data_IF_223308872125
#
_entry.id   IF_223308872125
#
_cell.length_a   1.000
_cell.length_b   1.000
_cell.length_c   1.000
_cell.angle_alpha   90.00
_cell.angle_beta   90.00
_cell.angle_gamma   90.00
#
_symmetry.space_group_name_H-M   'P 1'
#
loop_
_entity.id
_entity.type
_entity.pdbx_description
1 polymer ?
#
# COMPACT_ATOMS: atom_id res chain seq x y z
N UNK A 1 -0.69 14.94 0.59
CA UNK A 1 -0.99 15.71 1.69
C UNK A 1 -1.98 15.76 2.35
N UNK A 2 -2.30 15.70 3.78
CA UNK A 2 -3.67 15.19 4.40
C UNK A 2 -4.21 16.65 5.34
N UNK A 3 -4.82 17.39 4.42
CA UNK A 3 -5.55 18.45 4.75
C UNK A 3 -6.83 18.49 6.05
N UNK A 4 -6.11 18.73 7.29
CA UNK A 4 -7.37 18.58 8.55
C UNK A 4 -7.95 19.93 8.76
N UNK A 5 -9.07 20.27 8.33
CA UNK A 5 -9.62 21.90 8.02
C UNK A 5 -10.60 21.83 9.46
N UNK A 6 -10.80 21.16 10.56
CA UNK A 6 -11.58 20.77 11.90
C UNK A 6 -10.23 20.75 13.08
N UNK A 7 -10.39 21.09 14.20
CA UNK A 7 -9.93 20.56 14.98
C UNK A 7 -10.11 19.08 15.28
N UNK A 8 -9.46 18.46 14.57
CA UNK A 8 -9.23 17.12 14.59
C UNK A 8 -7.53 16.66 14.67
N UNK A 9 -7.35 15.82 16.16
CA UNK A 9 -6.53 15.39 16.28
C UNK A 9 -6.21 14.00 15.57
N UNK A 10 -5.33 14.13 14.47
CA UNK A 10 -5.68 12.15 13.78
C UNK A 10 -3.83 12.02 13.60
N UNK A 11 -3.29 11.81 14.21
CA UNK A 11 -1.54 11.64 14.44
C UNK A 11 -1.31 11.12 12.83
N UNK A 12 -1.26 11.63 11.72
CA UNK A 12 -1.44 11.27 10.33
C UNK A 12 0.20 11.87 10.02
N UNK A 13 1.02 11.17 9.22
CA UNK A 13 1.97 11.33 8.62
C UNK A 13 1.69 12.50 7.17
N UNK A 14 2.47 13.47 7.02
CA UNK A 14 2.13 14.64 6.27
C UNK A 14 0.24 15.49 6.30
N UNK A 15 0.02 15.53 7.41
CA UNK A 15 -0.63 16.22 8.32
C UNK A 15 -0.74 17.74 8.19
N UNK A 16 -2.02 18.49 7.78
CA UNK A 16 -1.50 20.17 7.93
C UNK A 16 -2.42 20.63 8.39
N UNK A 17 -2.48 21.84 9.17
CA UNK A 17 -3.51 22.66 9.52
C UNK A 17 -3.64 24.27 8.49
N UNK A 18 -3.52 24.14 7.40
CA UNK A 18 -2.89 24.82 6.72
C UNK A 18 -3.11 24.52 5.39
N UNK A 19 -4.13 25.23 4.23
CA UNK A 19 -4.05 24.97 2.99
C UNK A 19 -2.85 24.17 2.15
N UNK A 20 -2.89 23.02 1.48
CA UNK A 20 -1.89 22.70 0.73
C UNK A 20 -2.03 23.07 -0.67
N UNK A 21 -0.20 23.32 -1.26
CA UNK A 21 -0.25 23.72 -2.63
C UNK A 21 -0.58 22.85 -3.77
N UNK A 22 -0.98 21.49 -3.20
CA UNK A 22 -0.92 20.81 -4.65
C UNK A 22 -1.89 19.48 -4.16
N UNK A 23 -2.14 18.36 -4.86
CA UNK A 23 -2.91 17.39 -4.54
C UNK A 23 -3.38 17.13 -3.07
N UNK A 24 -4.14 16.43 -2.59
CA UNK A 24 -4.57 16.10 -1.00
C UNK A 24 -5.69 15.99 -0.80
N UNK A 25 -5.89 15.37 0.05
CA UNK A 25 -6.81 14.73 0.93
C UNK A 25 -7.48 15.64 2.07
N UNK A 26 -8.49 15.91 2.06
CA UNK A 26 -9.69 16.79 3.32
C UNK A 26 -9.87 15.80 4.02
N UNK A 27 -9.63 15.94 5.47
CA UNK A 27 -10.54 15.58 6.60
C UNK A 27 -11.11 16.48 7.33
N UNK A 28 -12.84 16.69 7.68
CA UNK A 28 -13.77 17.66 8.55
C UNK A 28 -14.65 16.58 9.18
N UNK A 29 -14.81 17.48 9.92
CA UNK A 29 -15.63 17.06 10.98
C UNK A 29 -17.20 17.63 10.46
N UNK A 30 -18.33 17.05 10.84
CA UNK A 30 -19.49 17.66 9.62
C UNK A 30 -20.02 18.42 10.23
N UNK A 31 -19.70 19.42 11.14
CA UNK A 31 -19.94 20.75 11.39
C UNK A 31 -19.29 21.86 10.51
N UNK A 32 -18.15 21.51 9.67
CA UNK A 32 -17.52 21.98 8.99
C UNK A 32 -17.94 21.71 7.40
N UNK A 33 -18.42 20.66 7.19
CA UNK A 33 -18.97 20.33 5.78
C UNK A 33 -19.13 21.13 4.98
N UNK A 34 -19.64 21.88 5.09
CA UNK A 34 -20.05 23.20 4.31
C UNK A 34 -18.84 24.00 3.61
N UNK A 35 -17.85 24.24 4.56
CA UNK A 35 -16.66 25.00 4.29
C UNK A 35 -15.93 24.07 3.38
N UNK A 36 -15.92 22.82 3.72
CA UNK A 36 -15.05 21.51 3.18
C UNK A 36 -15.93 21.78 1.24
N UNK A 37 -16.61 21.56 1.22
CA UNK A 37 -17.51 21.44 -0.23
C UNK A 37 -17.05 22.41 -0.86
N UNK A 38 -17.25 24.13 -0.47
CA UNK A 38 -16.25 25.74 -0.89
C UNK A 38 -15.19 25.52 -1.27
N UNK A 39 -14.50 24.66 -0.46
CA UNK A 39 -12.99 24.14 -0.78
C UNK A 39 -13.10 23.63 -1.79
N UNK A 40 -13.53 22.47 -1.84
CA UNK A 40 -13.70 21.56 -3.12
C UNK A 40 -13.93 21.90 -4.48
N UNK A 41 -15.23 22.96 -4.34
CA UNK A 41 -15.45 23.35 -5.38
C UNK A 41 -13.88 24.55 -6.31
N UNK A 42 -12.64 25.00 -5.08
CA UNK A 42 -12.21 26.11 -5.10
C UNK A 42 -10.57 25.20 -5.72
N UNK A 43 -10.86 23.47 -5.16
CA UNK A 43 -9.65 22.72 -5.38
C UNK A 43 -9.94 21.56 -5.89
N UNK A 44 -9.83 21.79 -7.38
CA UNK A 44 -9.68 20.52 -8.48
C UNK A 44 -9.03 19.26 -7.98
N UNK A 45 -7.89 19.88 -7.14
CA UNK A 45 -6.67 18.81 -7.02
C UNK A 45 -6.67 18.12 -5.37
N UNK A 46 -7.84 18.58 -4.16
CA UNK A 46 -8.84 18.16 -3.78
C UNK A 46 -9.34 16.76 -3.70
N UNK A 47 -8.70 15.35 -4.32
CA UNK A 47 -8.98 14.40 -4.76
C UNK A 47 -10.30 13.63 -4.04
N UNK A 48 -10.28 13.86 -2.55
CA UNK A 48 -10.82 13.29 -1.55
C UNK A 48 -11.42 14.10 -0.22
N UNK A 49 -12.39 13.42 0.38
CA UNK A 49 -13.09 14.58 1.47
C UNK A 49 -13.85 13.07 2.64
N UNK A 50 -12.77 13.37 3.81
CA UNK A 50 -13.23 12.48 4.66
C UNK A 50 -14.20 13.13 5.67
N UNK A 51 -15.78 12.89 6.19
CA UNK A 51 -16.45 13.46 7.27
C UNK A 51 -16.96 12.59 8.60
N UNK A 52 -16.07 13.39 9.59
CA UNK A 52 -16.62 12.48 11.02
C UNK A 52 -17.31 13.12 12.07
N UNK A 53 -18.33 13.00 12.09
CA UNK A 53 -19.75 12.75 12.66
C UNK A 53 -20.80 13.36 11.64
N UNK A 54 -20.85 12.96 11.16
CA UNK A 54 -22.00 13.59 9.87
C UNK A 54 -23.54 14.61 10.60
N UNK A 55 -23.27 15.42 9.75
CA UNK A 55 -24.46 16.54 9.94
C UNK A 55 -26.08 15.82 10.16
N UNK A 56 -27.27 16.36 10.65
CA UNK A 56 -28.21 15.82 10.90
C UNK A 56 -29.01 15.79 9.14
N UNK A 57 -28.55 16.28 8.41
CA UNK A 57 -29.38 17.00 6.80
C UNK A 57 -28.11 16.80 6.41
N UNK A 58 -28.08 15.72 4.91
CA UNK A 58 -27.40 15.96 4.15
C UNK A 58 -27.30 17.13 2.89
N UNK A 59 -26.30 17.58 3.32
CA UNK A 59 -25.66 18.76 2.09
C UNK A 59 -26.18 17.92 0.79
N UNK A 60 -25.90 19.04 -0.54
CA UNK A 60 -25.69 18.63 -1.83
C UNK A 60 -24.05 18.46 -2.31
N UNK A 61 -24.00 17.14 -2.54
CA UNK A 61 -22.48 16.25 -2.70
C UNK A 61 -22.30 16.07 -4.53
N UNK A 62 -22.69 16.71 -4.77
CA UNK A 62 -22.59 16.65 -6.22
C UNK A 62 -21.18 17.06 -6.87
N UNK A 63 -20.14 17.77 -6.14
CA UNK A 63 -18.85 18.23 -6.01
C UNK A 63 -17.88 17.17 -5.56
N UNK A 64 -18.32 15.91 -5.09
CA UNK A 64 -17.76 14.96 -4.96
C UNK A 64 -17.76 14.00 -6.03
N UNK A 65 -18.55 14.01 -7.42
CA UNK A 65 -18.47 13.47 -8.26
C UNK A 65 -17.25 12.75 -8.59
N UNK A 66 -16.73 11.82 -8.69
CA UNK A 66 -15.14 11.37 -9.39
C UNK A 66 -14.50 11.45 -7.89
N UNK A 67 -14.62 12.16 -6.86
CA UNK A 67 -13.91 11.64 -5.73
C UNK A 67 -14.33 10.40 -4.77
N UNK A 68 -13.06 10.53 -3.70
CA UNK A 68 -13.31 9.17 -3.19
C UNK A 68 -14.39 10.12 -1.34
N UNK A 69 -15.10 9.51 -1.35
CA UNK A 69 -15.61 9.95 0.19
C UNK A 69 -15.39 8.92 1.35
N UNK A 70 -15.37 9.31 2.13
CA UNK A 70 -15.37 8.61 3.66
C UNK A 70 -16.50 9.31 4.61
N UNK A 71 -17.05 8.47 5.32
CA UNK A 71 -17.87 8.40 6.24
C UNK A 71 -17.87 8.49 7.01
N UNK A 72 -17.70 9.04 8.97
CA UNK A 72 -17.51 8.35 10.15
C UNK A 72 -18.97 8.58 10.81
N UNK A 73 -19.61 7.84 11.50
CA UNK A 73 -20.60 8.24 12.39
C UNK A 73 -21.12 6.90 13.21
N UNK A 74 -21.32 7.54 14.11
CA UNK A 74 -21.97 6.54 15.48
C UNK A 74 -23.45 6.23 14.80
N UNK A 75 -24.45 6.73 14.38
CA UNK A 75 -25.48 6.50 13.43
C UNK A 75 -25.96 5.98 12.59
N UNK A 76 -26.01 4.56 12.81
CA UNK A 76 -26.17 3.97 11.32
C UNK A 76 -27.37 4.10 10.28
N UNK A 77 -28.32 5.26 10.77
CA UNK A 77 -29.00 5.41 9.74
C UNK A 77 -28.72 7.02 9.19
N UNK A 78 -27.93 7.81 9.76
CA UNK A 78 -26.99 9.05 9.06
C UNK A 78 -26.00 8.32 8.57
N UNK A 79 -24.92 7.83 8.63
CA UNK A 79 -24.39 7.21 7.65
C UNK A 79 -24.84 6.47 6.61
N UNK A 80 -25.71 5.50 6.71
CA UNK A 80 -26.33 5.54 5.65
C UNK A 80 -27.23 6.25 4.49
N UNK A 81 -27.73 7.22 4.83
CA UNK A 81 -28.24 7.93 4.13
C UNK A 81 -27.39 8.76 3.30
N UNK A 82 -26.21 9.60 4.38
CA UNK A 82 -24.99 9.90 3.57
C UNK A 82 -24.32 9.33 2.66
N UNK A 83 -23.52 7.99 2.68
CA UNK A 83 -23.26 7.37 1.72
C UNK A 83 -24.56 6.95 0.64
N UNK A 84 -25.53 6.91 0.51
CA UNK A 84 -26.40 6.74 -0.70
C UNK A 84 -26.49 7.79 -1.02
N UNK A 85 -26.54 9.08 -1.02
CA UNK A 85 -26.55 10.43 -1.16
C UNK A 85 -24.95 10.56 -1.89
N UNK A 86 -23.76 10.16 -0.99
CA UNK A 86 -22.39 10.30 -1.91
C UNK A 86 -22.22 9.35 -3.16
N UNK A 87 -23.35 8.16 -3.09
CA UNK A 87 -23.22 7.28 -4.24
C UNK A 87 -23.93 7.50 -5.19
N UNK A 88 -24.85 8.59 -5.14
CA UNK A 88 -26.00 9.08 -5.85
C UNK A 88 -25.30 10.05 -6.47
N UNK A 89 -24.34 10.73 -6.36
CA UNK A 89 -23.60 12.32 -6.54
C UNK A 89 -22.30 11.46 -7.34
N UNK A 90 -22.23 10.21 -7.68
CA UNK A 90 -21.00 9.54 -8.31
C UNK A 90 -19.97 9.72 -7.47
N UNK A 91 -19.76 9.65 -6.01
CA UNK A 91 -18.68 9.78 -5.48
C UNK A 91 -18.42 8.05 -5.13
N UNK A 92 -17.24 7.67 -5.07
CA UNK A 92 -16.30 6.38 -4.35
C UNK A 92 -16.75 6.63 -3.07
N UNK A 93 -17.75 5.81 -2.43
CA UNK A 93 -17.90 6.13 -1.00
C UNK A 93 -17.53 4.70 -0.09
N UNK A 94 -16.51 4.98 0.94
CA UNK A 94 -16.36 4.26 2.29
C UNK A 94 -16.86 4.55 3.41
N UNK A 95 -17.02 3.58 4.53
CA UNK A 95 -17.41 4.24 5.83
C UNK A 95 -16.78 3.33 6.72
N UNK A 96 -17.45 4.37 7.81
CA UNK A 96 -16.75 3.85 9.40
C UNK A 96 -17.91 3.85 10.15
N UNK A 97 -18.03 2.62 11.13
CA UNK A 97 -19.02 2.98 11.95
C UNK A 97 -18.26 2.90 13.32
N UNK A 98 -18.31 4.90 14.01
CA UNK A 98 -17.75 4.74 15.49
C UNK A 98 -18.33 5.89 15.48
N UNK A 99 -18.51 6.35 17.32
CA UNK A 99 -18.47 7.85 17.39
C UNK A 99 -16.83 8.71 17.07
N UNK A 100 -16.16 7.51 17.15
CA UNK A 100 -14.87 8.43 17.34
C UNK A 100 -13.77 7.34 16.22
N UNK A 101 -13.44 7.37 14.68
CA UNK A 101 -12.81 6.85 14.42
C UNK A 101 -11.59 5.48 14.48
N UNK A 102 -11.29 4.89 14.35
CA UNK A 102 -10.43 4.03 14.18
C UNK A 102 -9.10 4.85 13.30
N UNK A 103 -8.19 5.16 13.64
CA UNK A 103 -6.89 5.77 14.04
C UNK A 103 -6.49 5.33 12.50
N UNK A 104 -6.19 3.95 12.50
CA UNK A 104 -5.78 3.09 11.45
C UNK A 104 -6.15 3.10 10.19
N UNK A 105 -7.75 2.98 10.56
CA UNK A 105 -9.03 3.35 9.31
C UNK A 105 -8.65 4.18 8.70
N UNK A 106 -9.29 5.14 9.43
CA UNK A 106 -8.41 6.65 8.45
C UNK A 106 -7.57 6.71 7.62
N UNK A 107 -6.56 6.67 8.32
CA UNK A 107 -5.10 6.42 7.99
C UNK A 107 -4.80 5.75 6.76
N UNK A 108 -5.42 4.86 6.71
CA UNK A 108 -5.29 3.90 5.39
C UNK A 108 -6.13 4.50 4.60
N UNK A 109 -7.77 4.88 4.54
CA UNK A 109 -8.26 5.37 3.73
C UNK A 109 -7.42 6.71 3.14
N UNK A 110 -7.01 7.24 3.96
CA UNK A 110 -6.28 8.91 3.51
C UNK A 110 -5.05 8.86 2.69
N UNK A 111 -4.82 7.45 3.29
CA UNK A 111 -2.91 7.60 2.38
C UNK A 111 -2.87 5.50 2.05
N UNK A 112 -3.51 5.53 1.37
CA UNK A 112 -3.38 4.44 0.53
C UNK A 112 -2.57 3.76 -0.06
N UNK A 113 -2.23 2.48 -0.05
CA UNK A 113 -0.58 2.16 -0.45
C UNK A 113 -1.05 1.17 -1.28
N UNK A 114 -0.22 0.99 -2.47
CA UNK A 114 0.18 -0.27 -3.45
C UNK A 114 1.53 -1.42 -3.08
N UNK A 115 0.87 -2.67 -3.15
CA UNK A 115 2.23 -3.37 -3.37
C UNK A 115 2.67 -3.70 -4.70
N UNK A 116 4.09 -3.43 -4.93
CA UNK A 116 4.96 -3.71 -6.18
C UNK A 116 5.67 -5.02 -5.62
N UNK A 117 5.04 -6.37 -6.20
CA UNK A 117 5.82 -7.07 -5.67
C UNK A 117 6.59 -7.57 -6.82
N UNK A 118 8.39 -7.65 -7.34
CA UNK A 118 9.21 -8.27 -7.95
C UNK A 118 9.42 -9.58 -8.01
N UNK A 119 8.38 -9.85 -9.09
CA UNK A 119 8.67 -11.53 -9.63
C UNK A 119 9.49 -11.73 -11.36
N UNK A 120 10.16 -10.57 -11.53
CA UNK A 120 11.04 -10.75 -12.87
C UNK A 120 12.64 -11.23 -12.58
N UNK A 121 12.79 -11.42 -11.50
CA UNK A 121 14.11 -12.24 -11.76
C UNK A 121 14.49 -13.48 -11.75
N UNK A 122 15.70 -13.54 -12.68
CA UNK A 122 15.85 -14.86 -13.56
C UNK A 122 16.28 -15.95 -12.45
N UNK A 123 15.93 -16.72 -13.14
CA UNK A 123 15.70 -18.65 -12.27
C UNK A 123 17.12 -19.53 -12.60
N UNK A 124 18.24 -18.65 -12.85
CA UNK A 124 19.20 -19.67 -13.11
C UNK A 124 19.76 -21.03 -12.09
N UNK A 125 19.38 -21.07 -11.00
CA UNK A 125 19.99 -21.86 -10.34
C UNK A 125 19.15 -23.38 -9.80
N UNK A 126 17.86 -23.11 -10.21
CA UNK A 126 16.44 -24.23 -9.99
C UNK A 126 16.40 -24.94 -11.44
N UNK A 127 16.97 -24.51 -12.33
CA UNK A 127 16.34 -25.48 -13.72
C UNK A 127 14.85 -25.22 -14.04
N UNK A 128 14.40 -24.48 -13.18
CA UNK A 128 13.01 -23.82 -13.45
C UNK A 128 12.39 -22.68 -12.57
N UNK A 129 11.12 -21.91 -12.46
CA UNK A 129 11.17 -20.49 -12.28
C UNK A 129 10.50 -21.11 -10.91
N UNK A 130 11.41 -20.56 -9.81
CA UNK A 130 11.28 -20.84 -8.22
C UNK A 130 9.87 -19.76 -8.24
N UNK A 131 9.43 -19.26 -8.61
CA UNK A 131 8.00 -18.45 -8.68
C UNK A 131 6.58 -19.36 -9.09
N UNK A 132 7.11 -20.52 -9.80
CA UNK A 132 6.14 -21.11 -9.53
C UNK A 132 6.34 -22.51 -8.86
N UNK A 133 6.82 -22.92 -7.50
CA UNK A 133 6.99 -23.89 -6.95
C UNK A 133 5.58 -23.66 -5.86
N UNK A 134 5.13 -25.14 -6.25
CA UNK A 134 3.92 -25.20 -4.91
C UNK A 134 3.90 -25.60 -3.47
N UNK A 135 3.38 -24.39 -2.92
CA UNK A 135 3.63 -24.43 -1.45
C UNK A 135 2.44 -24.44 -0.68
N UNK A 136 2.09 -26.01 -0.12
CA UNK A 136 0.61 -26.03 0.09
C UNK A 136 0.09 -26.19 -1.21
N UNK A 137 -1.00 -25.18 -1.49
CA UNK A 137 -2.29 -26.02 -2.79
C UNK A 137 -2.05 -24.71 -3.56
N UNK A 138 -0.54 -23.87 -3.69
CA UNK A 138 -0.40 -22.82 -4.99
C UNK A 138 0.92 -22.19 -4.92
N UNK A 139 0.92 -21.62 -6.05
CA UNK A 139 2.45 -21.39 -6.29
C UNK A 139 3.03 -20.64 -5.46
N UNK A 140 4.11 -20.42 -4.69
CA UNK A 140 4.72 -19.79 -4.63
C UNK A 140 4.69 -17.80 -3.97
N UNK A 141 4.53 -17.16 -5.39
CA UNK A 141 4.28 -15.67 -5.45
C UNK A 141 3.00 -15.16 -5.21
N UNK A 142 1.84 -16.53 -5.04
CA UNK A 142 0.77 -16.17 -4.43
C UNK A 142 0.78 -15.61 -2.84
N UNK A 143 1.28 -16.31 -2.61
CA UNK A 143 1.54 -16.16 -0.70
C UNK A 143 1.92 -15.04 -0.39
N UNK A 144 2.82 -14.13 -1.34
CA UNK A 144 3.22 -13.26 -1.35
C UNK A 144 2.58 -11.78 -1.61
N UNK A 145 1.46 -12.37 -2.39
CA UNK A 145 0.68 -11.67 -3.28
C UNK A 145 -0.70 -11.58 -2.00
N UNK A 146 -0.68 -12.89 -1.45
CA UNK A 146 -2.17 -12.36 -0.42
C UNK A 146 -1.55 -12.09 0.63
N UNK A 147 -0.11 -12.00 1.15
CA UNK A 147 0.34 -11.16 2.31
C UNK A 147 0.38 -9.84 2.10
N UNK A 148 0.48 -9.29 0.86
CA UNK A 148 0.03 -7.91 0.30
C UNK A 148 -1.57 -7.84 0.69
N UNK A 149 -2.26 -8.02 0.15
CA UNK A 149 -3.96 -7.87 0.17
C UNK A 149 -4.29 -7.82 1.87
N UNK A 150 -3.89 -8.95 2.17
CA UNK A 150 -4.21 -9.56 3.66
C UNK A 150 -3.36 -8.67 4.72
N UNK A 151 -2.69 -8.22 4.18
CA UNK A 151 -2.18 -6.74 5.32
C UNK A 151 -2.42 -5.57 5.01
N UNK A 152 -3.01 -5.03 3.80
CA UNK A 152 -3.95 -3.97 3.62
C UNK A 152 -3.50 -2.89 2.64
N UNK A 153 -2.54 -3.45 1.45
CA UNK A 153 -2.16 -2.95 0.33
C UNK A 153 -3.42 -2.95 -0.69
N UNK A 154 -4.00 -1.45 -1.15
CA UNK A 154 -5.24 -1.10 -1.76
C UNK A 154 -5.31 -1.76 -3.20
N UNK A 155 -4.04 -1.71 -3.58
CA UNK A 155 -3.60 -2.25 -5.19
C UNK A 155 -2.05 -3.28 -5.01
N UNK A 156 -2.18 -4.14 -6.02
CA UNK A 156 -0.83 -5.43 -6.14
C UNK A 156 -0.95 -5.17 -7.40
N UNK A 157 0.46 -4.83 -7.55
CA UNK A 157 0.93 -5.11 -9.02
C UNK A 157 1.81 -5.69 -9.23
N UNK A 158 2.13 -6.90 -9.90
CA UNK A 158 3.24 -7.54 -9.74
C UNK A 158 4.24 -7.61 -11.01
N UNK A 159 5.46 -7.57 -11.00
CA UNK A 159 6.14 -7.46 -12.04
C UNK A 159 6.69 -8.48 -12.08
N UNK A 160 6.53 -9.07 -13.81
CA UNK A 160 6.88 -10.18 -14.84
C UNK A 160 7.56 -10.00 -15.49
N UNK A 161 8.35 -11.09 -15.55
CA UNK A 161 9.14 -11.35 -17.45
C UNK A 161 8.86 -12.61 -17.84
N UNK A 162 8.25 -13.76 -16.97
CA UNK A 162 7.75 -14.69 -17.58
C UNK A 162 6.33 -14.92 -17.49
N UNK A 163 6.12 -14.95 -18.92
CA UNK A 163 4.22 -15.72 -19.27
C UNK A 163 3.41 -16.53 -18.30
N UNK A 164 4.29 -17.97 -17.96
CA UNK A 164 4.17 -18.42 -16.79
C UNK A 164 3.75 -18.58 -16.00
N UNK A 165 4.29 -17.24 -15.21
CA UNK A 165 4.72 -16.47 -14.01
C UNK A 165 2.77 -15.74 -13.95
N UNK A 166 2.99 -14.99 -15.16
CA UNK A 166 1.23 -14.42 -15.03
C UNK A 166 0.20 -15.30 -14.97
N UNK A 167 0.29 -16.31 -15.75
CA UNK A 167 -0.63 -17.29 -16.10
C UNK A 167 -1.02 -18.20 -14.59
N UNK A 168 0.06 -18.06 -14.07
CA UNK A 168 -0.06 -19.14 -12.34
C UNK A 168 -0.58 -17.73 -11.37
N UNK A 169 -0.84 -16.30 -11.41
CA UNK A 169 -1.26 -15.65 -10.73
C UNK A 169 -2.35 -15.47 -10.90
N UNK A 170 -3.07 -15.45 -12.23
CA UNK A 170 -4.65 -14.93 -12.82
C UNK A 170 -5.11 -14.13 -12.22
N UNK A 171 -6.51 -13.95 -11.70
CA UNK A 171 -6.55 -12.34 -10.98
C UNK A 171 -6.38 -12.07 -9.60
N UNK A 172 -5.48 -12.78 -9.42
CA UNK A 172 -5.20 -12.23 -7.78
C UNK A 172 -4.27 -10.96 -7.66
N UNK A 173 -3.74 -10.90 -8.65
CA UNK A 173 -2.94 -9.13 -9.00
C UNK A 173 -2.90 -8.92 -10.06
N UNK A 174 -3.00 -7.66 -10.59
CA UNK A 174 -2.44 -6.87 -11.61
C UNK A 174 -1.12 -7.18 -12.17
N UNK A 175 -1.22 -8.16 -13.36
CA UNK A 175 0.23 -8.25 -13.64
C UNK A 175 0.98 -7.43 -14.78
N UNK A 176 2.05 -6.92 -14.64
CA UNK A 176 2.81 -5.74 -15.36
C UNK A 176 4.21 -6.45 -15.80
N UNK A 177 3.96 -6.35 -17.55
CA UNK A 177 5.39 -6.54 -18.16
C UNK A 177 6.44 -6.00 -17.70
N UNK A 178 7.97 -6.73 -17.45
CA UNK A 178 9.20 -5.88 -17.13
C UNK A 178 9.87 -6.26 -18.67
N UNK A 179 9.93 -5.15 -19.92
CA UNK A 179 10.51 -5.44 -21.04
C UNK A 179 12.47 -5.84 -20.97
N UNK A 180 12.42 -5.30 -19.68
CA UNK A 180 14.13 -5.46 -19.66
C UNK A 180 14.85 -5.87 -18.45
N UNK A 181 14.22 -7.13 -18.33
CA UNK A 181 14.24 -7.64 -16.79
C UNK A 181 15.93 -7.93 -16.70
N UNK A 182 16.78 -8.28 -17.94
CA UNK A 182 18.15 -7.97 -17.68
C UNK A 182 19.04 -7.08 -17.07
N UNK A 183 18.44 -6.04 -17.38
CA UNK A 183 18.72 -4.59 -16.48
C UNK A 183 18.78 -4.47 -14.96
N UNK A 184 18.54 -5.66 -14.30
CA UNK A 184 18.17 -5.64 -12.68
C UNK A 184 17.60 -5.49 -11.99
N UNK A 185 17.09 -5.58 -11.04
CA UNK A 185 15.74 -5.23 -9.78
C UNK A 185 15.20 -4.16 -10.24
N UNK A 186 16.52 -2.56 -10.22
CA UNK A 186 15.90 -1.31 -10.28
C UNK A 186 14.74 -1.09 -11.83
N UNK A 187 15.24 -1.90 -12.90
CA UNK A 187 14.18 -1.63 -14.08
C UNK A 187 12.75 -2.37 -13.61
N UNK A 188 12.80 -3.54 -12.66
CA UNK A 188 11.60 -3.72 -12.54
C UNK A 188 10.55 -3.09 -11.38
N UNK A 189 11.57 -2.68 -10.20
CA UNK A 189 11.00 -1.23 -9.47
C UNK A 189 10.37 -0.40 -10.23
N UNK A 190 11.26 -0.05 -11.48
CA UNK A 190 10.75 1.48 -11.93
C UNK A 190 9.59 1.39 -12.41
N UNK A 191 9.13 -0.17 -13.68
CA UNK A 191 8.07 -0.53 -13.78
C UNK A 191 7.01 -0.33 -12.83
N UNK A 192 7.63 -1.16 -11.63
CA UNK A 192 6.58 -1.18 -10.16
C UNK A 192 5.53 -0.22 -10.40
N UNK A 193 6.55 0.96 -10.00
CA UNK A 193 6.23 2.14 -9.62
C UNK A 193 5.57 3.31 -10.46
N UNK A 194 5.78 2.73 -11.64
CA UNK A 194 5.30 3.66 -12.66
C UNK A 194 4.01 2.75 -13.40
N UNK A 195 3.70 1.59 -12.96
CA UNK A 195 2.14 1.69 -12.84
C UNK A 195 0.80 1.47 -11.79
N UNK A 196 1.61 2.18 -10.48
CA UNK A 196 0.78 2.62 -9.90
C UNK A 196 -0.56 3.62 -9.53
N UNK A 197 -1.46 3.46 -9.70
CA UNK A 197 -2.29 4.95 -9.56
C UNK A 197 -1.68 6.24 -9.31
N UNK A 198 -2.65 7.25 -9.54
CA UNK A 198 -1.96 8.62 -9.13
C UNK A 198 -2.38 8.84 -7.33
N UNK A 199 -3.20 8.28 -6.93
CA UNK A 199 -3.95 8.15 -5.74
C UNK A 199 -3.40 7.52 -4.65
N UNK A 200 -2.37 6.79 -4.71
CA UNK A 200 -1.12 5.69 -4.40
C UNK A 200 -0.47 6.83 -3.21
N UNK A 201 -0.53 6.73 -2.20
CA UNK A 201 0.61 7.51 -1.66
C UNK A 201 1.77 6.92 -0.92
N UNK A 202 2.13 5.63 -1.20
CA UNK A 202 2.94 5.22 -0.73
C UNK A 202 3.03 3.89 -1.47
N UNK A 203 4.40 3.41 -2.21
CA UNK A 203 4.62 1.54 -2.32
C UNK A 203 5.44 1.02 -1.64
N UNK A 204 4.58 -0.22 -1.53
CA UNK A 204 5.50 -1.36 -0.32
C UNK A 204 6.24 -2.43 -1.41
N UNK A 205 7.46 -2.26 -1.66
CA UNK A 205 8.21 -2.96 -2.45
C UNK A 205 8.31 -4.60 -1.93
N UNK A 206 7.70 -5.56 -2.09
CA UNK A 206 8.15 -7.04 -1.94
C UNK A 206 8.78 -7.40 -2.84
N UNK A 207 9.89 -8.86 -2.64
CA UNK A 207 10.26 -9.80 -3.16
C UNK A 207 9.10 -10.82 -3.84
N UNK A 208 8.92 -11.29 -4.79
CA UNK A 208 8.27 -12.76 -5.10
C UNK A 208 8.41 -14.02 -4.63
N UNK A 209 10.02 -14.04 -4.41
CA UNK A 209 10.42 -15.51 -3.98
C UNK A 209 10.69 -15.24 -2.56
N UNK A 210 9.86 -14.66 -1.51
CA UNK A 210 9.87 -14.43 -0.30
C UNK A 210 8.58 -14.64 0.61
N UNK A 211 7.77 -15.82 0.64
CA UNK A 211 6.84 -16.45 1.01
C UNK A 211 6.39 -16.38 1.88
N UNK A 212 7.05 -16.43 2.81
CA UNK A 212 7.37 -16.32 4.65
C UNK A 212 6.77 -15.17 5.53
N UNK A 213 6.95 -13.56 4.40
CA UNK A 213 6.57 -12.12 4.38
C UNK A 213 5.37 -12.75 4.72
N UNK A 214 4.51 -12.81 5.93
CA UNK A 214 3.23 -12.66 5.72
C UNK A 214 2.48 -11.23 6.14
N UNK A 215 1.26 -11.50 5.73
CA UNK A 215 0.13 -10.27 6.47
C UNK A 215 0.60 -8.78 7.90
N UNK A 216 1.04 -10.10 8.44
CA UNK A 216 1.48 -9.16 10.14
C UNK A 216 2.50 -8.58 9.84
N UNK A 217 3.08 -8.33 8.97
CA UNK A 217 4.59 -7.92 8.38
C UNK A 217 4.30 -6.63 7.67
N UNK A 218 3.56 -6.55 6.70
CA UNK A 218 2.80 -6.15 5.82
C UNK A 218 2.09 -4.80 7.03
N UNK A 219 1.36 -5.41 7.39
CA UNK A 219 0.12 -4.38 8.02
C UNK A 219 1.17 -3.41 8.93
N UNK A 220 1.69 -3.97 10.01
CA UNK A 220 2.91 -3.39 10.42
C UNK A 220 3.55 -2.26 10.16
N UNK A 221 4.38 -2.86 8.90
CA UNK A 221 4.75 -1.74 7.88
C UNK A 221 4.09 -0.36 7.71
N UNK A 222 3.14 -0.91 7.14
CA UNK A 222 2.17 0.13 6.90
C UNK A 222 1.61 1.34 8.34
N UNK A 223 1.15 0.83 9.12
CA UNK A 223 0.81 1.37 10.47
C UNK A 223 1.62 2.26 10.47
N UNK A 224 2.86 1.62 10.58
CA UNK A 224 4.48 2.21 11.05
C UNK A 224 4.66 3.64 10.18
N UNK A 225 4.31 3.74 8.90
CA UNK A 225 4.53 4.55 7.93
C UNK A 225 3.93 5.57 8.11
N UNK A 226 2.37 5.55 8.29
CA UNK A 226 0.97 6.26 8.84
C UNK A 226 1.09 7.17 9.73
N UNK A 227 1.92 7.10 10.65
CA UNK A 227 1.89 7.75 11.94
C UNK A 227 2.64 9.25 11.45
N UNK A 228 2.46 9.98 12.23
CA UNK A 228 2.75 11.06 12.32
C UNK A 228 4.61 10.94 12.69
N UNK A 229 5.20 11.81 12.11
CA UNK A 229 7.00 11.56 12.46
C UNK A 229 7.99 10.70 11.53
N UNK A 230 7.10 9.70 10.90
CA UNK A 230 7.75 8.65 10.50
C UNK A 230 8.33 9.25 8.95
N UNK A 231 9.59 8.31 8.95
CA UNK A 231 9.86 8.50 8.04
C UNK A 231 9.78 8.00 6.80
N UNK A 232 9.98 8.73 5.04
CA UNK A 232 9.55 8.83 4.56
C UNK A 232 9.89 7.72 3.70
N UNK A 233 10.94 6.37 4.16
CA UNK A 233 10.76 5.03 3.79
C UNK A 233 10.71 4.14 5.07
N UNK A 234 10.05 2.95 5.20
CA UNK A 234 10.00 1.97 6.44
C UNK A 234 10.07 0.83 5.79
N UNK A 235 11.22 -0.09 6.38
CA UNK A 235 11.38 -1.53 6.09
C UNK A 235 11.74 -2.43 7.64
N UNK A 236 10.90 -3.74 6.98
CA UNK A 236 11.08 -4.80 8.00
C UNK A 236 12.87 -4.77 8.50
N UNK A 237 12.87 -4.83 9.76
CA UNK A 237 14.58 -5.17 10.02
C UNK A 237 14.28 -6.89 10.57
N UNK A 238 14.96 -7.50 10.54
CA UNK A 238 15.16 -9.13 10.82
C UNK A 238 16.57 -9.27 11.70
N UNK A 239 16.45 -9.12 12.69
CA UNK A 239 17.63 -9.30 13.76
C UNK A 239 17.86 -7.47 14.66
N UNK A 240 19.19 -7.88 14.22
CA UNK A 240 19.95 -6.48 15.61
C UNK A 240 19.73 -5.15 14.28
N UNK A 241 19.92 -4.14 15.26
CA UNK A 241 19.61 -2.66 14.43
C UNK A 241 20.50 -2.41 13.36
N UNK A 242 19.48 -1.96 12.03
CA UNK A 242 19.90 -1.97 10.67
C UNK A 242 20.30 -2.73 10.04
N UNK A 243 20.25 -3.73 9.96
CA UNK A 243 20.09 -4.75 9.08
C UNK A 243 18.66 -5.27 8.76
N UNK A 244 18.29 -4.15 7.91
CA UNK A 244 16.59 -4.49 7.01
C UNK A 244 17.02 -5.19 5.94
N UNK A 245 15.76 -6.03 5.29
CA UNK A 245 15.10 -6.56 4.22
C UNK A 245 13.43 -6.63 3.51
N UNK A 246 13.83 -6.51 2.43
CA UNK A 246 12.41 -6.33 1.99
C UNK A 246 11.16 -7.26 3.12
N UNK A 247 10.32 -6.60 3.09
CA UNK A 247 9.65 -5.41 2.69
C UNK A 247 10.24 -3.72 2.90
N UNK A 248 10.13 -2.97 2.02
CA UNK A 248 10.63 -1.66 2.09
C UNK A 248 9.11 -0.91 1.47
N UNK A 249 8.73 0.19 2.54
CA UNK A 249 7.29 0.86 1.84
C UNK A 249 8.21 2.03 1.99
N UNK A 250 8.17 2.87 0.18
CA UNK A 250 8.34 3.66 0.16
C UNK A 250 7.73 4.83 -0.17
N UNK A 251 7.30 5.98 0.18
CA UNK A 251 6.83 7.59 0.31
C UNK A 251 6.61 7.85 -0.89
N UNK A 252 5.64 8.22 -2.01
CA UNK A 252 5.81 8.49 -3.05
C UNK A 252 7.17 9.96 -3.17
N UNK A 253 7.45 10.44 -2.42
CA UNK A 253 8.16 11.61 -2.38
C UNK A 253 9.46 11.10 -3.03
N UNK A 254 9.76 9.70 -2.59
CA UNK A 254 10.54 8.97 -2.82
C UNK A 254 11.02 8.72 -4.11
N UNK A 255 10.04 8.32 -5.09
CA UNK A 255 9.93 7.45 -6.53
C UNK A 255 10.72 8.75 -7.44
N UNK A 256 10.32 9.57 -7.46
CA UNK A 256 11.76 10.29 -8.37
C UNK A 256 12.84 10.00 -8.37
N UNK A 257 13.50 10.03 -7.09
CA UNK A 257 15.06 8.98 -6.23
C UNK A 257 15.12 7.73 -7.25
N UNK A 258 14.16 7.11 -7.32
CA UNK A 258 14.37 5.42 -7.39
C UNK A 258 14.31 5.41 -8.82
N UNK A 259 13.75 6.33 -9.49
CA UNK A 259 13.93 6.34 -10.76
C UNK A 259 15.33 6.27 -11.79
N UNK A 260 15.96 7.40 -10.58
CA UNK A 260 17.15 7.68 -11.24
C UNK A 260 18.67 6.56 -11.08
N UNK A 261 17.72 5.59 -9.93
CA UNK A 261 18.68 4.74 -9.76
C UNK A 261 18.85 3.42 -10.81
N UNK A 262 20.43 2.46 -11.27
CA UNK A 262 20.63 1.62 -12.20
C UNK A 262 20.96 0.10 -11.43
N UNK A 263 20.84 -0.41 -11.83
CA UNK A 263 21.16 -1.78 -11.52
C UNK A 263 21.04 -2.40 -10.70
N UNK A 264 21.66 -3.72 -9.64
CA UNK A 264 20.79 -4.87 -9.19
C UNK A 264 20.14 -4.51 -7.38
N UNK A 265 20.57 -3.15 -7.21
CA UNK A 265 20.69 -3.17 -5.47
C UNK A 265 19.28 -3.05 -5.42
N UNK A 266 18.46 -2.00 -6.26
CA UNK A 266 17.40 -1.42 -6.24
C UNK A 266 17.06 -0.63 -5.28
N UNK A 267 16.05 -0.44 -4.38
CA UNK A 267 15.71 0.64 -2.99
C UNK A 267 17.20 0.76 -2.10
N UNK A 268 17.97 -0.22 -2.15
CA UNK A 268 18.96 -0.45 -1.30
C UNK A 268 19.95 0.51 -1.06
N UNK A 269 20.26 1.30 -2.44
CA UNK A 269 20.74 1.92 -2.62
C UNK A 269 21.07 3.23 -1.77
N UNK A 270 19.52 3.87 -1.94
CA UNK A 270 19.35 5.11 -1.66
C UNK A 270 19.27 5.54 -0.04
N UNK A 271 19.16 4.45 0.38
CA UNK A 271 19.34 4.38 1.77
C UNK A 271 20.76 4.25 2.47
N UNK A 272 21.38 3.15 1.77
CA UNK A 272 23.28 3.78 1.81
C UNK A 272 23.16 4.80 1.84
N UNK A 273 22.98 5.97 0.93
CA UNK A 273 23.72 7.23 0.48
C UNK A 273 23.16 7.91 2.03
N UNK A 274 21.22 7.84 1.55
CA UNK A 274 20.70 8.64 2.98
C UNK A 274 19.77 7.89 3.76
N UNK A 275 20.64 7.36 4.79
CA UNK A 275 19.79 6.23 5.99
C UNK A 275 19.42 7.34 6.99
N UNK A 276 19.09 8.41 7.02
CA UNK A 276 17.89 9.35 7.31
C UNK A 276 16.78 9.32 6.81
N UNK A 277 16.61 8.84 5.61
CA UNK A 277 15.25 8.38 5.68
C UNK A 277 14.93 7.34 5.40
N UNK A 278 15.39 6.70 6.14
CA UNK A 278 14.88 5.19 6.50
C UNK A 278 14.50 4.90 8.41
N UNK A 279 13.12 4.03 8.33
CA UNK A 279 12.89 3.97 9.61
C UNK A 279 13.04 2.04 9.54
N UNK A 280 13.36 1.80 10.39
CA UNK A 280 13.32 -0.17 10.60
C UNK A 280 12.43 -0.54 12.04
N UNK A 281 11.62 -1.16 11.15
CA UNK A 281 10.18 -2.01 12.38
C UNK A 281 11.32 -3.08 13.04
N UNK A 282 11.29 -3.78 14.08
CA UNK A 282 11.57 -5.16 14.32
C UNK A 282 10.28 -6.10 13.46
N UNK A 283 10.44 -7.35 12.96
CA UNK A 283 9.73 -7.87 12.49
C UNK A 283 10.02 -9.30 12.88
N UNK A 284 8.89 -9.89 13.49
CA UNK A 284 9.40 -11.57 14.05
C UNK A 284 9.27 -12.34 12.71
N UNK A 285 9.25 -12.37 11.68
CA UNK A 285 9.06 -13.39 10.29
C UNK A 285 10.13 -13.68 9.35
N UNK A 286 10.54 -14.32 8.61
CA UNK A 286 11.70 -14.96 7.86
C UNK A 286 11.83 -14.56 6.32
N UNK A 287 12.57 -13.48 6.56
CA UNK A 287 12.34 -13.14 4.65
C UNK A 287 13.36 -13.73 4.07
N UNK A 288 13.38 -15.29 4.01
CA UNK A 288 14.16 -16.55 3.57
C UNK A 288 13.66 -16.40 2.15
N UNK A 289 14.56 -15.89 1.14
CA UNK A 289 14.72 -15.72 -0.28
C UNK A 289 14.46 -17.68 -0.72
N UNK A 290 13.80 -17.81 -1.67
CA UNK A 290 14.00 -19.74 -1.62
C UNK A 290 15.05 -19.48 -3.50
N UNK A 291 15.89 -19.07 -3.32
CA UNK A 291 16.85 -19.89 -4.71
C UNK A 291 17.57 -21.40 -5.00
N UNK A 292 17.59 -21.70 -4.12
CA UNK A 292 17.62 -23.58 -4.25
C UNK A 292 16.96 -24.13 -3.72
N UNK A 293 16.75 -25.30 -4.42
CA UNK A 293 16.03 -26.75 -4.27
C UNK A 293 15.81 -27.22 -2.68
N UNK A 294 17.68 -26.43 -1.95
CA UNK A 294 17.37 -27.00 -0.11
C UNK A 294 16.38 -25.99 0.45
N UNK A 295 16.75 -24.91 -0.47
CA UNK A 295 15.49 -23.55 0.23
C UNK A 295 13.94 -23.86 0.43
N UNK A 296 13.60 -24.72 -0.66
CA UNK A 296 12.31 -24.20 -1.31
C UNK A 296 12.57 -25.82 -0.24
N UNK A 297 12.89 -26.59 -0.06
CA UNK A 297 13.06 -28.41 0.93
C UNK A 297 12.68 -27.65 2.27
N UNK A 298 13.47 -26.56 2.93
CA UNK A 298 13.39 -26.20 4.39
C UNK A 298 12.01 -25.72 4.18
N UNK A 299 11.81 -24.94 3.40
CA UNK A 299 10.09 -23.99 3.84
C UNK A 299 9.01 -24.29 3.48
N UNK A 300 9.17 -25.37 3.14
CA UNK A 300 7.42 -26.71 2.39
C UNK A 300 7.29 -26.89 3.71
N UNK A 301 7.87 -27.22 4.27
CA UNK A 301 7.34 -28.27 5.87
C UNK A 301 6.68 -27.10 6.84
N UNK A 302 6.91 -25.75 6.77
CA UNK A 302 6.53 -25.01 7.59
C UNK A 302 5.09 -24.32 7.17
N UNK A 303 4.77 -24.73 5.90
CA UNK A 303 3.43 -24.16 5.49
C UNK A 303 2.34 -25.63 5.54
N UNK A 304 0.92 -25.55 6.67
CA UNK A 304 0.12 -26.51 6.44
C UNK A 304 -0.27 -27.51 5.18
N UNK A 305 0.18 -28.69 5.40
CA UNK A 305 -0.10 -29.76 4.08
C UNK A 305 -1.64 -29.64 4.00
N UNK A 306 -1.98 -29.62 2.44
CA UNK A 306 -2.90 -29.77 2.44
C UNK A 306 -3.85 -30.98 2.60
N UNK A 307 -4.72 -30.95 3.32
CA UNK A 307 -6.16 -31.71 3.91
C UNK A 307 -6.24 -32.36 2.89
N UNK A 308 -5.94 -33.78 2.33
CA UNK A 308 -6.28 -34.47 1.16
C UNK A 308 -7.98 -35.06 1.82
N UNK A 309 -8.85 -34.50 1.44
CA UNK A 309 -10.18 -34.92 1.47
C UNK A 309 -10.44 -35.88 0.61
#
# INVERSE_FOLDING_TARGET
MVYLMSDLELPLRDRVYREPDGPHVAIVRGRDLDTALDHLDARPDCRALAVIGLTREVPDLELLSGRRLLVVDGDRARMREFAEAGMAAGADVEWLYGERPDFNRVAAWALPVGAVVLAAGAASRMGSNKLLLEIGDRPLVRHVIEAASDGGCHVINVIYADEAVRDAIGMAATCVLNPDPARGQSSSLRVGLQSLPEEIAGALVMLGDQPLVGARTVGMLLRAWRREGSRPAVAASYGGRGSWRPPVLLDRSLWPDVMSLDGDTGARQLFAERPELLDTVPAAGRPDDVDTPDDYARIVHLFPRPTQG
#
